data_IF_521356781274
#
_entry.id   IF_521356781274
#
_cell.length_a   1.000
_cell.length_b   1.000
_cell.length_c   1.000
_cell.angle_alpha   90.00
_cell.angle_beta   90.00
_cell.angle_gamma   90.00
#
_symmetry.space_group_name_H-M   'P 1'
#
loop_
_entity.id
_entity.type
_entity.pdbx_description
1 polymer ?
#
# COMPACT_ATOMS: atom_id res chain seq x y z
N UNK A 1 -68.22 2.99 56.03
CA UNK A 1 -66.90 3.43 56.64
C UNK A 1 -66.05 2.71 56.85
N UNK A 2 -66.25 1.48 56.98
CA UNK A 2 -65.35 -0.07 56.50
C UNK A 2 -64.57 -0.07 55.67
N UNK A 3 -65.41 0.06 54.46
CA UNK A 3 -64.93 -0.21 52.98
C UNK A 3 -64.09 -0.07 52.85
N UNK A 4 -63.56 1.68 52.82
CA UNK A 4 -62.68 2.26 52.34
C UNK A 4 -61.16 2.12 52.69
N UNK A 5 -61.45 1.73 54.02
CA UNK A 5 -60.36 1.61 54.56
C UNK A 5 -59.29 0.36 54.34
N UNK A 6 -60.41 -1.04 53.97
CA UNK A 6 -59.59 -1.84 52.99
C UNK A 6 -59.10 -2.03 51.64
N UNK A 7 -59.43 -0.93 51.23
CA UNK A 7 -59.17 -1.14 50.05
C UNK A 7 -57.86 0.25 49.54
N UNK A 8 -57.59 0.80 50.87
CA UNK A 8 -56.38 1.78 50.78
C UNK A 8 -55.32 0.57 51.45
N UNK A 9 -55.70 -0.13 52.16
CA UNK A 9 -54.69 -0.72 52.60
C UNK A 9 -53.96 -1.93 51.89
N UNK A 10 -55.29 -2.79 51.09
CA UNK A 10 -54.49 -3.62 50.07
C UNK A 10 -53.83 -2.91 48.89
N UNK A 11 -54.22 -1.90 48.55
CA UNK A 11 -53.27 -0.68 47.05
C UNK A 11 -51.71 -0.35 47.63
N UNK A 12 -51.63 -0.24 48.89
CA UNK A 12 -50.49 0.04 49.03
C UNK A 12 -49.33 -1.13 49.96
N UNK A 13 -50.00 -2.29 50.10
CA UNK A 13 -49.49 -3.67 50.00
C UNK A 13 -48.82 -3.80 48.58
N UNK A 14 -49.17 -3.69 47.99
CA UNK A 14 -49.29 -3.83 46.31
C UNK A 14 -48.03 -2.96 45.94
N UNK A 15 -48.26 -1.74 45.88
CA UNK A 15 -47.32 -0.98 45.46
C UNK A 15 -45.46 -1.34 46.62
N UNK A 16 -45.93 -1.57 47.42
CA UNK A 16 -44.24 -1.96 48.17
C UNK A 16 -43.92 -3.09 47.61
N UNK A 17 -44.77 -4.30 47.51
CA UNK A 17 -43.91 -5.17 46.61
C UNK A 17 -43.77 -5.45 45.59
N UNK A 18 -44.23 -4.37 44.57
CA UNK A 18 -43.83 -3.78 43.00
C UNK A 18 -42.43 -3.23 43.69
N UNK A 19 -42.38 -2.35 44.34
CA UNK A 19 -41.07 -1.22 44.39
C UNK A 19 -39.97 -2.47 44.93
N UNK A 20 -40.39 -3.00 46.14
CA UNK A 20 -39.19 -4.57 46.28
C UNK A 20 -39.09 -5.61 45.33
N UNK A 21 -39.81 -5.76 44.36
CA UNK A 21 -39.28 -6.31 43.46
C UNK A 21 -38.61 -6.00 42.31
N UNK A 22 -39.17 -4.63 42.33
CA UNK A 22 -38.02 -3.64 41.05
C UNK A 22 -36.58 -3.54 41.73
N UNK A 23 -36.71 -3.42 42.88
CA UNK A 23 -35.13 -3.05 43.84
C UNK A 23 -34.43 -4.62 43.43
N UNK A 24 -34.92 -5.26 43.84
CA UNK A 24 -34.57 -6.77 43.56
C UNK A 24 -34.07 -7.37 42.12
N UNK A 25 -34.46 -6.87 41.73
CA UNK A 25 -34.39 -7.47 40.21
C UNK A 25 -33.38 -6.54 39.68
N UNK A 26 -32.98 -5.21 39.78
CA UNK A 26 -32.18 -4.25 39.51
C UNK A 26 -30.53 -4.58 40.45
N UNK A 27 -30.62 -5.31 41.69
CA UNK A 27 -29.53 -5.59 42.34
C UNK A 27 -29.19 -6.70 41.63
N UNK A 28 -30.23 -7.62 41.03
CA UNK A 28 -29.54 -8.95 40.68
C UNK A 28 -29.06 -8.62 39.48
N UNK A 29 -29.70 -7.65 38.50
CA UNK A 29 -28.68 -7.80 37.12
C UNK A 29 -27.64 -6.51 37.34
N UNK A 30 -27.50 -5.78 38.34
CA UNK A 30 -25.90 -5.44 38.62
C UNK A 30 -25.38 -6.31 39.23
N UNK A 31 -25.45 -7.24 39.61
CA UNK A 31 -24.76 -8.26 40.61
C UNK A 31 -23.97 -9.18 39.42
N UNK A 32 -25.17 -9.13 38.31
CA UNK A 32 -24.86 -10.24 37.42
C UNK A 32 -23.92 -9.33 35.78
N UNK A 33 -23.94 -7.79 36.13
CA UNK A 33 -23.23 -7.15 34.84
C UNK A 33 -21.44 -7.12 35.54
N UNK A 34 -21.58 -7.02 37.28
CA UNK A 34 -20.38 -7.17 37.58
C UNK A 34 -19.91 -8.55 37.64
N UNK A 35 -20.75 -9.39 37.70
CA UNK A 35 -20.21 -11.13 37.87
C UNK A 35 -19.34 -11.44 36.21
N UNK A 36 -20.03 -10.62 35.37
CA UNK A 36 -19.93 -10.53 33.92
C UNK A 36 -18.80 -9.73 33.39
N UNK A 37 -19.07 -8.56 34.09
CA UNK A 37 -16.92 -7.65 33.89
C UNK A 37 -16.09 -8.62 34.65
N UNK A 38 -15.99 -9.54 35.99
CA UNK A 38 -15.10 -10.41 36.35
C UNK A 38 -14.48 -11.36 35.38
N UNK A 39 -15.31 -12.22 34.76
CA UNK A 39 -15.17 -12.97 33.66
C UNK A 39 -14.28 -12.77 32.79
N UNK A 40 -14.67 -11.32 32.02
CA UNK A 40 -13.50 -11.21 31.13
C UNK A 40 -12.37 -11.27 31.49
N UNK A 41 -11.24 -11.89 31.09
CA UNK A 41 -10.04 -12.04 31.42
C UNK A 41 -9.39 -11.08 30.98
N UNK A 42 -9.14 -9.76 32.01
CA UNK A 42 -8.24 -8.72 31.15
C UNK A 42 -7.12 -9.42 30.49
N UNK A 43 -7.05 -9.43 29.23
CA UNK A 43 -6.20 -9.68 28.37
C UNK A 43 -5.03 -9.15 28.76
N UNK A 44 -4.39 -9.64 29.42
CA UNK A 44 -2.56 -9.18 29.87
C UNK A 44 -1.98 -8.81 28.45
N UNK A 45 -1.97 -7.61 28.21
CA UNK A 45 -0.90 -7.24 26.90
C UNK A 45 0.49 -8.22 27.50
N UNK A 46 0.03 -9.40 26.79
CA UNK A 46 1.80 -10.01 26.38
C UNK A 46 2.67 -9.43 25.78
N UNK A 47 3.53 -8.64 26.56
CA UNK A 47 4.59 -8.04 26.34
C UNK A 47 4.95 -8.96 24.60
N UNK A 48 5.19 -7.67 23.95
CA UNK A 48 5.65 -8.35 22.61
C UNK A 48 6.63 -9.10 22.67
N UNK A 49 6.60 -10.95 22.77
CA UNK A 49 7.37 -11.85 22.73
C UNK A 49 7.63 -11.51 21.25
N UNK A 50 8.82 -10.86 21.11
CA UNK A 50 9.16 -11.43 19.11
C UNK A 50 9.75 -13.02 19.14
N UNK A 51 8.77 -13.84 19.10
CA UNK A 51 8.66 -14.94 18.47
C UNK A 51 8.78 -14.55 17.09
N UNK A 52 9.19 -13.31 16.82
CA UNK A 52 9.75 -13.82 15.12
C UNK A 52 10.49 -14.89 14.80
N UNK A 53 9.76 -15.93 13.64
CA UNK A 53 11.04 -17.18 13.21
C UNK A 53 11.98 -16.68 12.67
N UNK A 54 13.06 -17.28 13.76
CA UNK A 54 14.37 -16.96 13.27
C UNK A 54 15.20 -18.75 12.75
N UNK A 55 15.59 -18.82 12.25
CA UNK A 55 15.92 -20.00 11.47
C UNK A 55 17.20 -20.09 10.82
N UNK A 56 17.92 -20.68 10.69
CA UNK A 56 19.42 -21.43 10.25
C UNK A 56 18.90 -21.28 8.34
N UNK A 57 19.93 -20.31 7.85
CA UNK A 57 19.64 -20.69 6.15
C UNK A 57 21.15 -20.58 5.85
N UNK A 58 21.91 -21.66 5.14
CA UNK A 58 22.94 -21.65 4.79
C UNK A 58 23.34 -20.49 3.81
N UNK A 59 24.38 -19.73 4.16
CA UNK A 59 24.76 -18.51 2.87
C UNK A 59 25.95 -18.91 2.46
N UNK A 60 25.99 -17.54 1.31
CA UNK A 60 26.96 -17.73 0.05
C UNK A 60 28.73 -17.50 0.81
N UNK A 61 28.23 -17.00 1.67
CA UNK A 61 30.06 -16.35 2.61
C UNK A 61 29.29 -16.32 4.61
N UNK A 62 30.70 -15.83 4.71
CA UNK A 62 30.03 -15.51 6.88
C UNK A 62 29.43 -14.58 6.51
N UNK A 63 28.28 -13.90 7.17
CA UNK A 63 27.50 -12.83 7.01
C UNK A 63 27.56 -11.81 8.61
N UNK A 64 28.05 -10.71 8.52
CA UNK A 64 27.98 -10.42 9.49
C UNK A 64 26.46 -10.10 10.51
N UNK A 65 26.32 -9.63 11.68
CA UNK A 65 25.11 -9.82 12.61
C UNK A 65 24.58 -7.86 12.43
N UNK A 66 23.82 -7.72 11.95
CA UNK A 66 22.62 -6.90 11.19
C UNK A 66 22.55 -6.78 10.39
N UNK A 67 23.43 -7.40 8.91
CA UNK A 67 23.58 -7.61 7.36
C UNK A 67 22.38 -7.84 7.44
N UNK A 68 21.11 -6.42 6.16
CA UNK A 68 19.88 -7.63 5.51
C UNK A 68 20.38 -8.46 4.72
N UNK A 69 19.40 -9.63 4.19
CA UNK A 69 19.86 -10.66 3.38
C UNK A 69 18.40 -10.53 2.49
N UNK A 70 18.80 -11.30 1.48
CA UNK A 70 17.43 -11.86 0.56
C UNK A 70 17.87 -13.43 -0.05
N UNK A 71 16.90 -13.96 -0.33
CA UNK A 71 16.55 -15.38 -0.97
C UNK A 71 17.46 -15.47 -2.18
N UNK A 72 18.05 -16.36 -2.26
CA UNK A 72 19.04 -17.22 -4.01
C UNK A 72 17.83 -17.66 -4.82
N UNK A 73 17.20 -17.13 -5.83
CA UNK A 73 16.35 -18.02 -6.67
C UNK A 73 15.06 -18.87 -5.55
N UNK A 74 13.64 -19.20 -7.04
CA UNK A 74 13.06 -19.74 -6.10
C UNK A 74 13.26 -21.55 -6.17
N UNK A 75 12.57 -21.56 -4.36
CA UNK A 75 13.21 -22.86 -3.96
C UNK A 75 14.73 -23.36 -3.55
N UNK A 76 15.61 -22.05 -3.33
CA UNK A 76 16.66 -22.35 -2.53
C UNK A 76 16.40 -21.44 -0.98
N UNK A 77 17.35 -22.67 -0.47
CA UNK A 77 16.92 -22.13 1.18
C UNK A 77 18.53 -21.57 1.17
N UNK A 78 19.20 -20.70 0.51
CA UNK A 78 20.53 -20.11 0.53
C UNK A 78 20.62 -18.76 0.30
N UNK A 79 20.70 -18.09 1.65
CA UNK A 79 21.05 -16.17 1.96
C UNK A 79 22.17 -15.54 1.17
N UNK A 80 21.82 -14.51 0.46
CA UNK A 80 22.52 -13.37 0.40
C UNK A 80 22.59 -12.60 0.82
N UNK A 81 23.89 -11.93 0.42
CA UNK A 81 23.63 -10.41 1.53
C UNK A 81 22.78 -9.53 -0.19
N UNK A 82 22.06 -8.68 0.87
CA UNK A 82 20.32 -7.97 0.24
C UNK A 82 21.44 -6.48 -1.29
N UNK A 83 20.70 -6.61 -2.02
CA UNK A 83 21.31 -5.64 -2.79
C UNK A 83 19.71 -4.23 -3.58
N UNK A 84 20.34 -3.38 -3.22
CA UNK A 84 19.63 -2.19 -3.67
C UNK A 84 18.77 -2.22 -5.22
N UNK A 85 19.75 -2.98 -6.15
CA UNK A 85 18.32 -3.71 -7.14
C UNK A 85 17.54 -4.68 -6.93
N UNK A 86 17.05 -5.04 -6.08
CA UNK A 86 16.53 -6.46 -5.89
C UNK A 86 15.97 -6.36 -4.06
N UNK A 87 14.84 -5.12 -4.36
CA UNK A 87 14.49 -4.98 -2.89
C UNK A 87 12.99 -5.61 -2.53
N UNK A 88 12.92 -6.42 -3.98
CA UNK A 88 11.32 -7.07 -3.44
C UNK A 88 12.04 -8.60 -2.95
N UNK A 89 13.33 -9.34 -3.08
CA UNK A 89 13.82 -10.26 -2.89
C UNK A 89 14.38 -10.14 -1.18
N UNK A 90 13.82 -8.74 -0.51
CA UNK A 90 14.53 -8.54 0.65
C UNK A 90 14.11 -9.83 1.52
N UNK A 91 14.44 -10.47 2.53
CA UNK A 91 14.06 -11.50 3.70
C UNK A 91 13.99 -11.23 4.85
N UNK A 92 15.13 -11.13 5.05
CA UNK A 92 15.27 -11.24 6.94
C UNK A 92 16.73 -10.25 7.12
N UNK A 93 16.42 -9.86 8.10
CA UNK A 93 18.11 -9.94 9.17
C UNK A 93 19.21 -10.99 9.60
N UNK A 94 20.56 -11.03 9.48
CA UNK A 94 21.41 -11.69 10.12
C UNK A 94 21.25 -11.48 11.54
N UNK A 95 20.91 -12.28 12.87
CA UNK A 95 21.06 -12.11 14.05
C UNK A 95 22.14 -13.21 14.64
N UNK A 96 22.63 -12.59 15.68
CA UNK A 96 23.41 -13.11 16.14
C UNK A 96 22.99 -14.29 17.25
N UNK A 97 23.41 -15.30 16.82
CA UNK A 97 22.55 -16.84 17.81
C UNK A 97 22.65 -17.04 19.45
N UNK A 98 24.19 -16.22 19.70
CA UNK A 98 24.10 -16.36 21.23
C UNK A 98 22.98 -15.02 21.79
N UNK A 99 22.52 -14.59 21.40
CA UNK A 99 20.87 -13.54 21.97
C UNK A 99 19.88 -14.36 21.75
N UNK A 100 19.21 -15.91 21.03
CA UNK A 100 18.27 -16.64 20.79
C UNK A 100 17.94 -17.44 22.18
N UNK A 101 16.84 -17.06 22.58
CA UNK A 101 16.25 -18.24 23.44
C UNK A 101 16.03 -19.68 22.97
N UNK A 102 15.82 -19.92 21.92
CA UNK A 102 15.16 -20.42 20.83
C UNK A 102 15.76 -20.61 19.26
N UNK A 103 16.83 -21.54 18.74
CA UNK A 103 17.62 -21.70 17.82
C UNK A 103 16.55 -22.57 16.77
N UNK A 104 16.40 -22.59 15.55
CA UNK A 104 15.66 -23.66 14.90
C UNK A 104 17.38 -23.28 14.07
N UNK A 105 18.59 -24.73 14.37
CA UNK A 105 19.41 -25.41 13.22
C UNK A 105 19.01 -26.42 12.22
N UNK A 106 19.67 -26.54 11.41
CA UNK A 106 19.56 -27.09 10.27
C UNK A 106 20.83 -27.93 10.20
N UNK A 107 21.08 -29.56 10.76
CA UNK A 107 22.49 -29.63 10.01
C UNK A 107 23.07 -29.76 9.10
N UNK A 108 24.14 -29.56 9.06
CA UNK A 108 24.92 -29.40 6.92
C UNK A 108 24.70 -28.62 6.54
N UNK A 109 24.36 -27.11 7.17
CA UNK A 109 24.03 -26.06 6.71
C UNK A 109 26.06 -25.75 6.37
N UNK A 110 26.76 -25.05 5.06
CA UNK A 110 27.45 -24.48 4.97
C UNK A 110 27.46 -22.66 5.34
N UNK A 111 28.15 -22.24 6.24
CA UNK A 111 28.14 -20.77 6.80
C UNK A 111 26.59 -20.60 7.13
N UNK A 112 25.86 -21.23 7.90
CA UNK A 112 24.87 -21.05 8.25
C UNK A 112 25.00 -19.62 9.29
N UNK A 113 24.14 -18.95 8.69
CA UNK A 113 23.51 -17.72 8.79
C UNK A 113 22.18 -17.70 9.61
N UNK A 114 21.86 -17.33 11.15
CA UNK A 114 20.55 -17.27 11.56
C UNK A 114 19.62 -15.74 10.71
N UNK A 115 18.87 -15.86 10.67
CA UNK A 115 17.81 -15.12 10.18
C UNK A 115 16.74 -14.67 10.16
N UNK A 116 16.63 -13.61 11.00
CA UNK A 116 15.22 -13.08 11.39
C UNK A 116 14.43 -12.55 10.35
N UNK A 117 13.09 -12.61 10.49
CA UNK A 117 11.91 -12.67 9.17
C UNK A 117 10.75 -11.49 9.61
N UNK A 118 10.73 -11.64 11.06
CA UNK A 118 9.70 -10.52 11.52
C UNK A 118 10.28 -10.09 12.61
N UNK A 119 9.97 -9.54 13.63
CA UNK A 119 10.71 -8.90 15.14
C UNK A 119 11.22 -7.69 15.15
N UNK A 120 12.03 -7.43 16.46
CA UNK A 120 12.88 -6.19 16.32
C UNK A 120 13.82 -6.51 16.25
N UNK A 121 15.09 -6.17 15.85
CA UNK A 121 16.53 -6.45 15.38
C UNK A 121 17.45 -5.30 15.50
N UNK A 122 18.62 -5.47 15.70
CA UNK A 122 19.57 -4.29 15.66
C UNK A 122 19.93 -4.82 13.62
N UNK A 123 19.78 -3.67 13.07
CA UNK A 123 20.14 -3.79 11.43
C UNK A 123 21.17 -2.34 11.51
N UNK A 124 22.11 -3.09 10.68
CA UNK A 124 23.09 -1.99 10.01
C UNK A 124 22.27 -0.95 9.30
N UNK A 125 22.91 0.05 9.47
CA UNK A 125 22.03 1.28 9.07
C UNK A 125 23.43 2.48 8.09
N UNK A 126 23.09 3.21 7.37
CA UNK A 126 23.58 4.41 6.72
C UNK A 126 22.88 5.83 7.42
N UNK A 127 24.10 7.10 7.13
CA UNK A 127 23.35 8.00 7.17
C UNK A 127 23.31 8.63 5.62
N UNK A 128 23.33 7.72 4.63
CA UNK A 128 23.45 7.77 2.74
C UNK A 128 22.28 9.14 2.23
N UNK A 129 20.90 8.80 3.20
CA UNK A 129 19.61 9.31 3.59
C UNK A 129 19.29 10.31 4.50
N UNK A 130 20.51 10.80 5.28
CA UNK A 130 20.51 11.33 6.22
C UNK A 130 19.83 11.04 7.23
N UNK A 131 19.86 11.55 8.39
CA UNK A 131 19.47 10.92 10.13
C UNK A 131 18.30 10.09 10.56
N UNK A 132 18.30 9.18 10.57
CA UNK A 132 17.06 8.12 11.30
C UNK A 132 16.65 8.38 12.42
N UNK A 133 15.40 9.03 12.48
CA UNK A 133 14.66 9.31 13.86
C UNK A 133 13.60 7.93 14.36
N UNK A 134 13.36 7.30 15.56
CA UNK A 134 12.72 6.37 15.67
C UNK A 134 11.05 6.63 15.29
N UNK A 135 10.51 5.63 14.17
CA UNK A 135 9.48 5.86 13.61
C UNK A 135 9.83 5.98 12.07
N UNK A 136 10.64 6.05 11.40
CA UNK A 136 11.30 6.64 10.18
C UNK A 136 10.90 5.13 10.00
N UNK A 137 10.87 4.99 8.35
CA UNK A 137 10.96 3.64 7.56
C UNK A 137 12.16 3.28 7.26
N UNK A 138 12.95 2.45 7.05
CA UNK A 138 14.41 2.20 6.65
C UNK A 138 14.10 1.03 4.90
N UNK A 139 14.63 0.92 4.28
CA UNK A 139 15.11 0.69 3.00
C UNK A 139 16.80 0.40 2.72
N UNK A 140 17.23 -0.36 1.56
CA UNK A 140 18.39 -0.75 1.69
C UNK A 140 19.04 0.78 0.47
N UNK A 141 20.32 0.48 1.21
CA UNK A 141 21.31 1.72 0.93
C UNK A 141 21.73 0.95 -0.28
N UNK A 142 22.53 1.89 -0.80
CA UNK A 142 23.88 1.59 -1.84
C UNK A 142 24.67 0.70 -1.43
N UNK A 143 24.93 0.77 -0.37
CA UNK A 143 25.91 -0.63 0.27
C UNK A 143 25.08 -1.70 0.59
N UNK A 144 25.49 -2.64 0.24
CA UNK A 144 24.94 -4.26 0.13
C UNK A 144 24.65 -4.59 1.24
N UNK A 145 23.26 -4.87 2.05
CA UNK A 145 22.95 -5.27 3.15
C UNK A 145 22.94 -4.47 4.36
N UNK A 146 22.70 -3.20 3.91
CA UNK A 146 23.05 -1.53 5.01
C UNK A 146 22.04 -1.07 4.52
N UNK A 147 20.55 -0.38 5.58
CA UNK A 147 19.83 0.16 5.59
C UNK A 147 20.10 1.56 5.38
N UNK A 148 19.24 2.11 4.79
CA UNK A 148 19.12 3.96 5.02
C UNK A 148 17.60 4.11 4.92
N UNK A 149 17.65 5.38 5.62
CA UNK A 149 16.36 6.28 5.75
C UNK A 149 15.43 5.90 4.41
N UNK A 150 14.57 5.74 4.05
CA UNK A 150 13.46 6.05 3.34
C UNK A 150 12.96 6.93 3.28
N UNK A 151 13.05 7.30 1.28
CA UNK A 151 12.43 8.58 0.69
C UNK A 151 11.22 8.52 0.47
N UNK A 152 10.92 9.10 -0.70
CA UNK A 152 9.24 8.97 -1.35
C UNK A 152 9.72 8.27 -2.65
N UNK A 153 10.66 7.84 -2.67
CA UNK A 153 11.14 7.58 -4.31
C UNK A 153 11.35 6.24 -4.13
N UNK A 154 11.90 5.11 -3.13
CA UNK A 154 11.67 4.07 -2.87
C UNK A 154 10.63 3.25 -2.43
N UNK A 155 10.30 2.06 -3.58
CA UNK A 155 9.18 1.35 -3.80
C UNK A 155 8.50 0.53 -2.90
N UNK A 156 9.66 0.05 -1.53
CA UNK A 156 9.55 -1.19 -0.96
C UNK A 156 10.44 -0.28 0.59
N UNK A 157 10.20 -0.94 1.60
CA UNK A 157 10.67 -0.88 2.94
C UNK A 157 11.06 -2.05 3.45
N UNK A 158 12.11 -2.30 4.05
CA UNK A 158 12.65 -3.25 5.12
C UNK A 158 11.94 -3.18 6.29
N UNK A 159 11.53 -1.99 6.85
CA UNK A 159 10.95 -2.10 8.29
C UNK A 159 11.11 -0.37 8.59
N UNK A 160 10.70 -0.65 10.14
CA UNK A 160 10.85 0.63 10.65
C UNK A 160 11.69 0.80 11.62
N UNK A 161 12.16 1.73 11.28
CA UNK A 161 12.87 2.03 12.89
C UNK A 161 12.31 2.20 14.41
N UNK A 162 13.08 1.60 15.30
CA UNK A 162 12.86 1.88 16.42
C UNK A 162 13.92 2.50 17.39
N UNK A 163 14.76 2.65 16.88
CA UNK A 163 15.91 4.10 17.80
C UNK A 163 16.37 4.74 16.08
N UNK A 164 16.93 5.85 16.59
CA UNK A 164 17.33 7.04 16.09
C UNK A 164 18.94 6.25 15.68
N UNK A 165 19.87 6.97 14.03
CA UNK A 165 20.62 7.37 14.21
C UNK A 165 21.21 8.41 13.14
N UNK A 166 22.05 9.45 13.96
CA UNK A 166 22.39 10.46 13.18
C UNK A 166 24.35 10.88 13.62
N UNK A 167 24.61 12.10 13.14
CA UNK A 167 26.21 12.31 13.74
C UNK A 167 26.92 11.84 14.22
N UNK A 168 26.11 11.90 15.77
CA UNK A 168 26.86 11.76 16.77
C UNK A 168 25.96 10.64 17.24
N UNK A 169 25.71 9.93 16.81
CA UNK A 169 25.58 8.51 16.94
C UNK A 169 26.68 7.69 17.28
N UNK A 170 27.14 6.58 18.15
CA UNK A 170 28.04 5.88 17.83
C UNK A 170 28.16 4.58 16.43
N UNK A 171 29.13 4.74 15.78
CA UNK A 171 29.20 4.76 14.74
C UNK A 171 30.45 3.19 14.58
N UNK A 172 29.75 2.37 13.74
CA UNK A 172 30.60 0.97 13.26
C UNK A 172 32.06 1.50 12.65
N UNK A 173 31.90 2.21 11.78
CA UNK A 173 32.71 2.63 10.56
C UNK A 173 32.11 3.60 9.58
N UNK A 174 32.83 4.04 8.89
CA UNK A 174 32.93 4.76 8.05
C UNK A 174 32.63 4.48 6.56
N UNK A 175 31.94 4.51 5.56
CA UNK A 175 31.67 4.11 4.08
C UNK A 175 32.04 5.27 3.22
N UNK A 176 33.02 4.77 2.03
CA UNK A 176 32.44 6.18 1.00
C UNK A 176 31.85 5.65 -0.68
N UNK A 177 30.70 6.24 -0.42
CA UNK A 177 29.92 6.04 -1.77
C UNK A 177 30.59 6.33 -2.86
N UNK A 178 30.81 5.40 -3.97
CA UNK A 178 31.63 6.10 -5.37
C UNK A 178 30.71 5.93 -6.22
N UNK A 179 30.64 7.03 -7.06
CA UNK A 179 30.11 7.38 -8.72
C UNK A 179 30.05 6.31 -9.61
N UNK A 180 29.84 5.96 -10.55
CA UNK A 180 30.27 4.65 -11.73
C UNK A 180 31.44 5.53 -12.36
N UNK A 181 31.66 6.30 -12.07
CA UNK A 181 33.55 6.84 -12.85
C UNK A 181 34.28 6.55 -11.49
N UNK A 182 33.89 6.46 -10.58
CA UNK A 182 35.15 5.96 -9.10
C UNK A 182 35.31 6.76 -8.41
N UNK A 183 34.64 8.37 -8.60
CA UNK A 183 35.25 9.25 -8.03
C UNK A 183 33.92 9.16 -6.63
N UNK A 184 34.68 9.85 -5.52
CA UNK A 184 33.90 9.38 -4.07
C UNK A 184 32.94 10.50 -3.67
N UNK A 185 31.85 10.17 -3.98
CA UNK A 185 30.41 11.09 -3.86
C UNK A 185 30.12 11.44 -2.36
N UNK A 186 29.89 10.90 -1.50
CA UNK A 186 29.49 10.65 -0.52
C UNK A 186 30.16 9.82 0.51
N UNK A 187 30.65 10.37 1.31
CA UNK A 187 31.20 9.69 3.00
C UNK A 187 30.07 9.36 3.83
N UNK A 188 29.76 8.32 4.15
CA UNK A 188 28.39 7.96 5.28
C UNK A 188 28.80 7.43 6.08
N UNK A 189 28.13 7.67 7.75
CA UNK A 189 28.32 6.79 8.83
C UNK A 189 27.59 5.80 8.70
N UNK A 190 28.18 4.45 9.45
CA UNK A 190 27.67 3.32 9.33
C UNK A 190 27.08 2.96 11.26
N UNK A 191 25.97 2.38 11.21
CA UNK A 191 25.79 2.02 12.54
C UNK A 191 24.94 1.14 12.78
N UNK A 192 24.47 0.41 14.00
CA UNK A 192 23.03 0.03 14.09
C UNK A 192 21.92 0.45 14.79
N UNK A 193 20.38 -0.33 14.34
CA UNK A 193 19.51 1.02 14.94
C UNK A 193 18.66 -0.42 15.24
N UNK A 194 17.98 -0.39 16.18
CA UNK A 194 16.71 -1.46 16.02
C UNK A 194 15.90 -0.92 15.13
N UNK A 195 15.67 -2.43 14.43
CA UNK A 195 14.13 -1.65 13.59
C UNK A 195 13.45 -2.90 13.18
N UNK A 196 11.94 -3.01 13.72
CA UNK A 196 10.93 -3.39 13.48
C UNK A 196 10.74 -4.34 11.77
N UNK A 197 11.25 -5.67 11.82
CA UNK A 197 10.88 -5.87 10.39
C UNK A 197 9.62 -6.17 9.85
N UNK A 198 9.37 -5.96 8.58
CA UNK A 198 8.28 -5.56 7.97
C UNK A 198 8.52 -5.30 6.54
N UNK A 199 8.74 -6.03 5.77
CA UNK A 199 8.97 -5.84 3.95
C UNK A 199 7.60 -5.62 3.70
N UNK A 200 7.60 -3.98 3.21
CA UNK A 200 6.38 -3.50 2.75
C UNK A 200 6.35 -2.36 1.48
N UNK A 201 5.71 -2.46 0.98
CA UNK A 201 5.52 -1.28 -0.10
C UNK A 201 5.68 0.01 1.00
N UNK A 202 6.47 1.44 0.23
CA UNK A 202 6.64 2.39 1.14
C UNK A 202 5.45 3.30 1.37
N UNK A 203 4.90 3.43 2.77
CA UNK A 203 3.80 4.22 2.71
C UNK A 203 3.82 5.50 2.71
N UNK A 204 5.26 6.41 2.97
CA UNK A 204 5.28 7.37 2.61
C UNK A 204 5.71 7.57 0.98
N UNK A 205 5.74 6.79 -0.19
CA UNK A 205 6.16 6.84 -1.40
C UNK A 205 4.72 8.17 -2.10
N UNK A 206 5.08 8.74 -2.35
CA UNK A 206 4.41 9.74 -3.25
C UNK A 206 3.82 9.05 -4.60
N UNK A 207 2.54 8.58 -4.39
CA UNK A 207 1.96 8.95 -6.09
C UNK A 207 2.03 9.74 -6.61
N UNK A 208 2.79 10.15 -7.29
CA UNK A 208 2.85 10.84 -8.59
C UNK A 208 1.28 9.92 -9.75
N UNK A 209 1.16 9.22 -9.28
CA UNK A 209 -0.30 8.68 -10.00
C UNK A 209 -1.34 9.22 -9.88
N UNK A 210 -1.76 10.42 -10.22
CA UNK A 210 -2.63 10.86 -10.46
C UNK A 210 -3.72 10.75 -10.43
N UNK A 211 -4.72 10.17 -9.48
CA UNK A 211 -5.68 9.51 -9.10
C UNK A 211 -6.91 9.47 -10.32
N UNK A 212 -6.70 8.50 -11.22
CA UNK A 212 -7.16 7.98 -12.69
C UNK A 212 -8.55 7.10 -11.73
N UNK A 213 -9.89 7.49 -12.08
CA UNK A 213 -10.65 6.65 -11.84
C UNK A 213 -10.80 5.14 -11.92
N UNK A 214 -10.98 4.16 -11.36
CA UNK A 214 -10.25 2.65 -11.96
C UNK A 214 -10.73 2.21 -13.43
N UNK A 215 -11.81 2.54 -13.50
CA UNK A 215 -11.99 1.93 -14.74
C UNK A 215 -11.87 2.48 -16.04
N UNK A 216 -11.17 3.35 -15.89
CA UNK A 216 -10.78 4.58 -17.19
C UNK A 216 -8.98 3.54 -16.97
N UNK A 217 -8.56 3.41 -15.77
CA UNK A 217 -7.27 2.64 -15.83
C UNK A 217 -7.36 1.68 -16.39
N UNK A 218 -8.43 0.48 -15.62
CA UNK A 218 -8.59 -1.19 -16.25
C UNK A 218 -8.92 -0.63 -18.05
N UNK A 219 -10.02 0.44 -18.53
CA UNK A 219 -10.01 -0.05 -20.11
C UNK A 219 -8.63 0.98 -20.90
N UNK A 220 -7.98 1.64 -19.99
CA UNK A 220 -6.36 1.93 -20.46
C UNK A 220 -5.55 0.63 -20.82
N UNK A 221 -5.48 -0.22 -19.72
CA UNK A 221 -4.50 -1.40 -19.35
C UNK A 221 -5.39 -2.20 -20.51
N UNK A 222 -6.43 -2.47 -20.82
CA UNK A 222 -7.05 -3.37 -21.33
C UNK A 222 -6.87 -3.15 -22.48
N UNK A 223 -6.78 -1.70 -23.49
CA UNK A 223 -6.12 -1.31 -24.32
C UNK A 223 -5.13 -1.44 -25.05
N UNK A 224 -4.06 -1.38 -23.73
CA UNK A 224 -2.98 -1.23 -24.51
C UNK A 224 -1.81 -2.40 -23.82
N UNK A 225 -2.51 -3.56 -22.90
CA UNK A 225 -1.84 -4.96 -22.78
C UNK A 225 -0.63 -4.65 -21.87
N UNK A 226 -0.71 -3.29 -20.79
CA UNK A 226 0.36 -2.95 -20.31
C UNK A 226 0.47 -1.70 -19.09
N UNK A 227 0.89 -1.78 -18.41
CA UNK A 227 0.67 -0.97 -17.39
C UNK A 227 1.22 1.14 -18.10
N UNK A 228 -0.33 1.53 -17.98
CA UNK A 228 -0.16 3.13 -19.06
C UNK A 228 -0.52 4.17 -17.84
N UNK A 229 0.65 5.05 -18.13
CA UNK A 229 0.95 6.16 -17.10
C UNK A 229 -0.75 7.20 -17.49
N UNK A 230 -1.27 7.64 -15.89
CA UNK A 230 -2.01 8.41 -16.03
C UNK A 230 -2.16 9.75 -16.87
N UNK A 231 -1.26 10.37 -17.43
CA UNK A 231 -0.82 11.40 -18.58
C UNK A 231 -1.41 10.61 -19.48
N UNK A 232 -1.11 9.89 -20.15
CA UNK A 232 -1.55 9.17 -21.22
C UNK A 232 -2.88 8.62 -20.95
N UNK A 233 -4.02 8.22 -19.92
CA UNK A 233 -4.97 7.80 -20.09
C UNK A 233 -5.89 9.31 -20.31
N UNK A 234 -5.98 9.95 -19.43
CA UNK A 234 -6.47 11.78 -19.54
C UNK A 234 -6.34 12.34 -20.94
N UNK A 235 -4.84 11.85 -21.50
CA UNK A 235 -4.79 12.17 -22.66
C UNK A 235 -5.62 11.75 -24.05
N UNK A 236 -5.84 10.74 -23.90
CA UNK A 236 -6.41 9.70 -24.25
C UNK A 236 -7.94 9.84 -24.62
N UNK A 237 -8.55 9.98 -23.51
CA UNK A 237 -9.56 10.53 -22.81
C UNK A 237 -9.90 12.28 -23.78
N UNK A 238 -9.52 13.21 -23.37
CA UNK A 238 -9.41 14.28 -23.71
C UNK A 238 -9.39 14.48 -25.63
N UNK A 239 -8.27 13.77 -26.39
CA UNK A 239 -8.72 13.42 -27.86
C UNK A 239 -10.35 12.39 -28.18
N UNK A 240 -10.64 11.59 -27.53
CA UNK A 240 -11.90 10.97 -27.55
C UNK A 240 -13.07 11.82 -27.23
N UNK A 241 -12.96 12.68 -26.59
CA UNK A 241 -14.64 13.88 -26.19
C UNK A 241 -14.23 14.69 -26.99
N UNK A 242 -13.09 15.33 -27.70
CA UNK A 242 -12.82 16.26 -29.17
C UNK A 242 -13.44 15.57 -29.93
N UNK A 243 -12.84 14.56 -30.32
CA UNK A 243 -13.47 13.52 -31.55
C UNK A 243 -14.97 13.70 -31.54
N UNK A 244 -15.84 13.12 -30.46
CA UNK A 244 -17.01 12.87 -30.48
C UNK A 244 -17.46 13.90 -30.30
N UNK A 245 -17.47 15.32 -29.94
CA UNK A 245 -18.01 16.67 -29.96
C UNK A 245 -17.91 16.79 -31.43
N UNK A 246 -16.50 16.96 -31.76
CA UNK A 246 -16.52 17.34 -33.27
C UNK A 246 -17.45 16.57 -34.49
N UNK A 247 -17.25 15.12 -34.63
CA UNK A 247 -18.76 13.90 -35.34
C UNK A 247 -19.49 14.83 -35.18
N UNK A 248 -20.78 15.04 -33.73
CA UNK A 248 -21.73 15.67 -33.52
C UNK A 248 -21.64 16.93 -33.98
N UNK A 249 -20.72 17.73 -33.75
CA UNK A 249 -20.80 19.47 -34.47
C UNK A 249 -21.48 19.22 -36.21
N UNK A 250 -20.45 18.01 -36.44
CA UNK A 250 -20.89 18.07 -37.89
C UNK A 250 -22.25 17.64 -38.67
N UNK A 251 -22.46 16.54 -37.83
CA UNK A 251 -23.71 15.67 -38.43
C UNK A 251 -25.20 17.12 -38.06
N UNK A 252 -25.01 17.46 -36.65
CA UNK A 252 -25.62 18.20 -36.31
C UNK A 252 -25.86 19.54 -37.30
N UNK A 253 -24.61 20.01 -37.68
CA UNK A 253 -25.12 21.25 -38.81
C UNK A 253 -25.68 20.71 -40.00
N UNK A 254 -24.59 19.68 -40.61
CA UNK A 254 -25.23 18.87 -41.74
C UNK A 254 -26.68 18.61 -41.66
N UNK A 255 -27.43 18.19 -41.29
CA UNK A 255 -28.41 17.86 -40.94
C UNK A 255 -29.86 19.12 -40.68
N UNK A 256 -29.10 19.67 -40.03
CA UNK A 256 -30.17 21.39 -39.81
C UNK A 256 -30.04 21.78 -41.54
N UNK A 257 -29.13 21.96 -42.10
CA UNK A 257 -28.53 22.67 -43.16
C UNK A 257 -29.56 21.45 -44.09
N UNK A 258 -29.44 20.42 -44.59
CA UNK A 258 -30.47 19.59 -45.26
C UNK A 258 -31.82 19.55 -44.96
N UNK A 259 -32.48 19.85 -43.80
CA UNK A 259 -33.89 20.31 -43.68
C UNK A 259 -34.46 21.42 -44.24
N UNK A 260 -33.20 22.44 -44.09
CA UNK A 260 -33.33 23.87 -44.17
C UNK A 260 -33.91 23.72 -46.20
N UNK A 261 -32.46 23.04 -46.84
CA UNK A 261 -32.93 23.01 -47.94
C UNK A 261 -34.33 22.40 -48.58
N UNK A 262 -34.06 20.95 -47.75
CA UNK A 262 -36.09 20.37 -48.50
C UNK A 262 -36.81 21.21 -48.18
N UNK A 263 -37.36 21.84 -47.41
CA UNK A 263 -37.77 23.01 -47.41
C UNK A 263 -37.98 24.21 -48.32
N UNK A 264 -36.54 24.41 -48.65
CA UNK A 264 -36.86 25.81 -49.90
C UNK A 264 -37.17 25.02 -50.96
N UNK A 265 -37.04 24.39 -51.57
CA UNK A 265 -36.53 23.46 -52.75
C UNK A 265 -36.79 22.20 -52.66
N UNK A 266 -38.07 21.36 -52.48
CA UNK A 266 -38.64 19.83 -52.48
C UNK A 266 -38.56 19.25 -53.86
N UNK A 267 -38.11 19.66 -55.16
CA UNK A 267 -37.90 19.11 -55.85
C UNK A 267 -35.98 18.22 -56.48
N UNK A 268 -35.68 19.04 -54.97
CA UNK A 268 -34.25 18.49 -55.37
C UNK A 268 -33.55 17.46 -53.96
N UNK A 269 -34.94 16.79 -53.82
CA UNK A 269 -34.75 15.98 -52.46
C UNK A 269 -33.77 15.16 -52.72
N UNK A 270 -33.10 14.14 -53.69
CA UNK A 270 -32.74 12.63 -54.32
C UNK A 270 -31.06 13.68 -53.93
N UNK A 271 -30.52 14.85 -54.48
CA UNK A 271 -29.45 15.52 -54.17
C UNK A 271 -29.02 15.73 -52.98
N UNK A 272 -30.06 16.25 -51.63
CA UNK A 272 -29.96 16.82 -50.50
C UNK A 272 -29.39 15.94 -49.83
N UNK A 273 -30.74 14.75 -49.97
CA UNK A 273 -29.98 13.32 -49.64
C UNK A 273 -28.82 12.63 -49.34
N UNK A 274 -28.28 12.70 -50.64
CA UNK A 274 -27.26 12.04 -51.38
C UNK A 274 -25.87 12.94 -50.41
N UNK A 275 -26.18 14.27 -50.39
CA UNK A 275 -24.82 15.36 -49.49
C UNK A 275 -25.42 14.80 -48.04
N UNK A 276 -26.46 14.51 -47.02
CA UNK A 276 -27.06 14.17 -46.03
C UNK A 276 -25.64 12.93 -45.41
N UNK A 277 -25.84 11.84 -46.79
CA UNK A 277 -25.16 10.52 -46.30
C UNK A 277 -23.74 10.96 -46.29
N UNK A 278 -23.33 11.76 -47.17
CA UNK A 278 -22.02 12.13 -47.47
C UNK A 278 -21.31 12.93 -45.98
N UNK A 279 -22.58 13.65 -45.49
CA UNK A 279 -22.36 14.08 -44.01
C UNK A 279 -21.98 13.13 -42.89
N UNK A 280 -22.75 12.43 -43.10
CA UNK A 280 -23.16 11.43 -42.46
C UNK A 280 -21.38 10.86 -42.08
N UNK A 281 -21.05 9.85 -43.80
CA UNK A 281 -20.03 9.30 -43.55
C UNK A 281 -18.60 10.27 -43.09
N UNK A 282 -18.52 11.55 -43.52
CA UNK A 282 -17.71 12.01 -43.08
C UNK A 282 -17.28 12.28 -41.57
N UNK A 283 -18.53 12.73 -40.92
CA UNK A 283 -18.76 12.49 -39.37
C UNK A 283 -18.02 11.41 -38.71
N UNK A 284 -18.35 9.88 -39.11
CA UNK A 284 -17.89 8.91 -38.72
C UNK A 284 -16.94 8.48 -39.12
N UNK A 285 -16.29 9.08 -40.20
CA UNK A 285 -15.04 8.89 -40.54
C UNK A 285 -13.88 9.85 -39.90
N UNK A 286 -14.33 11.14 -38.77
CA UNK A 286 -13.40 11.98 -38.27
C UNK A 286 -13.67 10.69 -36.89
N UNK A 287 -14.89 10.23 -36.37
CA UNK A 287 -14.90 9.50 -35.00
C UNK A 287 -13.96 8.17 -35.00
N UNK A 288 -13.72 7.76 -36.47
CA UNK A 288 -12.81 6.15 -36.22
C UNK A 288 -11.02 7.09 -36.27
N UNK A 289 -10.97 7.93 -36.78
CA UNK A 289 -9.60 8.60 -37.08
C UNK A 289 -9.20 8.97 -35.53
N UNK A 290 -10.55 9.64 -34.94
CA UNK A 290 -9.96 10.20 -33.82
C UNK A 290 -9.80 9.05 -32.82
N UNK A 291 -10.61 7.74 -32.46
CA UNK A 291 -10.69 6.73 -31.92
C UNK A 291 -9.19 5.79 -32.30
N UNK A 292 -8.57 5.35 -33.36
CA UNK A 292 -7.70 5.44 -33.99
C UNK A 292 -6.25 5.90 -33.07
N UNK A 293 -6.66 7.30 -33.29
CA UNK A 293 -5.34 8.27 -32.99
C UNK A 293 -5.27 7.69 -31.38
N UNK A 294 -6.72 7.84 -30.05
CA UNK A 294 -6.74 6.90 -29.14
C UNK A 294 -6.27 5.45 -28.37
N UNK A 295 -6.03 4.70 -30.06
CA UNK A 295 -5.32 3.61 -29.89
C UNK A 295 -3.98 3.46 -29.89
N UNK A 296 -3.83 4.51 -30.45
CA UNK A 296 -2.21 4.40 -31.11
C UNK A 296 -1.49 5.34 -29.34
N UNK A 297 -2.13 5.87 -29.26
CA UNK A 297 -1.39 6.77 -28.11
C UNK A 297 -1.57 5.94 -26.74
N UNK A 298 -2.15 4.81 -26.57
CA UNK A 298 -2.42 3.85 -25.90
C UNK A 298 -1.54 2.84 -25.61
N UNK A 299 -1.23 2.47 -27.30
CA UNK A 299 -0.09 1.46 -27.18
C UNK A 299 1.42 1.44 -27.24
N UNK A 300 1.19 3.21 -27.57
CA UNK A 300 2.71 3.48 -27.75
C UNK A 300 2.96 3.78 -26.33
#
# INVERSE_FOLDING_TARGET
MFLLGLFICYNNSSIMTGVRIIKITQSLVLAVLVAAATLFPMQASAANYNAGGIQGYAADRPLDNGTIVQLTGEGSNIVTIAKQSDLQNMFGVVVDPQQLSVKLSSEGLENEAFVAVSGTYSVLVSTQAGDIKAGDYVTMSSINGVAMKAGTEEKTVFGRAAGGFNASSPSVGQSTLKDVDGNVTQTVRLGSVPVTIEVQRNPNIKSTKANVPEFLERAGQAIAEKEVSPIRIYLSLAIAVISLIAAIIVIYAGVRNSVISIGRNPMSKKSIFRALVEIILTSLLILIIGLFAVYLLLKL
#
